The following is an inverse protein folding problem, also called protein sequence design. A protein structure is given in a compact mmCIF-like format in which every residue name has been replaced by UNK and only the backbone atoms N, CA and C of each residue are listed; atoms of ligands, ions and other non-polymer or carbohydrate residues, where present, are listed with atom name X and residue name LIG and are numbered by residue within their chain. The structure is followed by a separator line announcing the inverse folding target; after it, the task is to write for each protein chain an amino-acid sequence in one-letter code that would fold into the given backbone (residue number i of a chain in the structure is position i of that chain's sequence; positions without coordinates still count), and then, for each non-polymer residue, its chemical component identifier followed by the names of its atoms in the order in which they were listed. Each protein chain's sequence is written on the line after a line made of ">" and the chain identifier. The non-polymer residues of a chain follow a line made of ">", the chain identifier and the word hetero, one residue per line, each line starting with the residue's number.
data_IF_518377706865
#
_entry.id   IF_518377706865
#
_cell.length_a   1.000
_cell.length_b   1.000
_cell.length_c   1.000
_cell.angle_alpha   90.00
_cell.angle_beta   90.00
_cell.angle_gamma   90.00
#
_symmetry.space_group_name_H-M   'P 1'
#
loop_
_entity.id
_entity.type
_entity.pdbx_description
1 polymer ?
#
# COMPACT_ATOMS: atom_id res chain seq x y z
N UNK A 1 22.25 -46.37 9.57
CA UNK A 1 20.79 -46.19 9.59
C UNK A 1 20.24 -44.31 10.07
N UNK A 2 21.27 -44.20 11.09
CA UNK A 2 20.70 -42.93 11.75
C UNK A 2 21.28 -41.27 11.11
N UNK A 3 21.74 -41.65 9.99
CA UNK A 3 22.14 -40.10 9.05
C UNK A 3 21.34 -39.94 8.13
N UNK A 4 20.70 -40.40 7.77
CA UNK A 4 19.94 -40.30 6.76
C UNK A 4 18.14 -39.57 7.06
N UNK A 5 17.79 -39.43 8.39
CA UNK A 5 17.13 -38.79 8.74
C UNK A 5 16.99 -37.24 9.31
N UNK A 6 18.61 -36.79 9.30
CA UNK A 6 18.78 -35.61 9.18
C UNK A 6 18.86 -34.75 8.13
N UNK A 7 18.69 -35.03 6.71
CA UNK A 7 18.66 -34.83 5.51
C UNK A 7 17.90 -34.58 5.33
N UNK A 8 16.56 -35.64 5.60
CA UNK A 8 15.09 -34.92 5.45
C UNK A 8 14.37 -33.85 5.97
N UNK A 9 15.04 -33.30 7.15
CA UNK A 9 14.78 -32.36 8.04
C UNK A 9 14.63 -30.77 7.23
N UNK A 10 15.50 -30.64 6.42
CA UNK A 10 16.32 -29.68 6.22
C UNK A 10 15.51 -28.53 4.98
N UNK A 11 14.43 -29.83 4.26
CA UNK A 11 13.43 -29.23 2.60
C UNK A 11 12.73 -28.59 2.88
N UNK A 12 12.25 -28.83 4.30
CA UNK A 12 10.86 -27.94 4.73
C UNK A 12 10.86 -26.42 4.96
N UNK A 13 11.89 -25.87 5.21
CA UNK A 13 11.89 -24.15 5.60
C UNK A 13 12.40 -23.71 4.46
N UNK A 14 12.09 -23.46 3.13
CA UNK A 14 11.86 -23.03 2.09
C UNK A 14 10.32 -22.87 1.21
N UNK A 15 9.70 -21.91 1.74
CA UNK A 15 8.56 -21.00 0.59
C UNK A 15 7.74 -20.07 1.50
N UNK A 16 8.40 -19.27 2.46
CA UNK A 16 7.26 -18.28 2.65
C UNK A 16 8.00 -17.56 0.97
N UNK A 17 7.39 -17.66 -0.47
CA UNK A 17 7.55 -16.58 -1.40
C UNK A 17 6.31 -15.49 -1.18
N UNK A 18 6.84 -14.17 -0.79
CA UNK A 18 6.38 -12.72 -0.76
C UNK A 18 5.90 -12.89 -2.24
N UNK A 19 4.74 -12.46 -2.38
CA UNK A 19 3.63 -11.49 -3.26
C UNK A 19 5.03 -10.61 -3.69
N UNK A 20 4.85 -10.64 -5.24
CA UNK A 20 5.38 -9.33 -5.88
C UNK A 20 4.68 -9.07 -6.85
N UNK A 21 5.00 -6.74 -6.78
CA UNK A 21 4.21 -6.51 -7.59
C UNK A 21 4.24 -6.69 -8.88
N UNK A 22 5.34 -7.44 -9.39
CA UNK A 22 5.30 -7.71 -10.70
C UNK A 22 4.46 -8.83 -11.13
N UNK A 23 4.43 -9.93 -10.18
CA UNK A 23 2.87 -10.74 -10.77
C UNK A 23 1.63 -10.47 -11.27
N UNK A 24 1.67 -8.88 -10.55
CA UNK A 24 0.64 -8.67 -11.16
C UNK A 24 0.60 -7.35 -13.01
N UNK A 25 1.56 -7.69 -13.28
CA UNK A 25 2.12 -6.97 -14.57
C UNK A 25 1.40 -6.91 -15.37
N UNK A 26 0.59 -8.07 -16.01
CA UNK A 26 -0.28 -8.36 -16.98
C UNK A 26 -1.72 -8.21 -16.51
N UNK A 27 -2.25 -8.15 -15.51
CA UNK A 27 -3.49 -7.27 -14.82
C UNK A 27 -4.11 -6.49 -15.15
N UNK A 28 -5.36 -6.34 -16.02
CA UNK A 28 -6.26 -4.48 -16.56
C UNK A 28 -7.22 -4.45 -15.54
N UNK A 29 -7.81 -3.28 -15.02
CA UNK A 29 -6.93 -2.13 -16.43
C UNK A 29 -5.75 -1.49 -15.64
N UNK A 30 -4.92 -1.07 -16.49
CA UNK A 30 -3.58 -0.52 -16.25
C UNK A 30 -3.73 0.50 -15.11
N UNK A 31 -2.89 1.12 -13.68
CA UNK A 31 -3.56 1.86 -12.73
C UNK A 31 -2.28 2.81 -12.95
N UNK A 32 -3.13 3.66 -13.10
CA UNK A 32 -2.61 5.27 -13.52
C UNK A 32 -2.79 6.12 -11.96
N UNK A 33 -1.88 6.38 -11.48
CA UNK A 33 -2.33 7.24 -10.05
C UNK A 33 -2.74 8.50 -10.06
N UNK A 34 -2.43 9.07 -11.68
CA UNK A 34 -3.22 10.85 -11.86
C UNK A 34 -4.14 10.64 -12.17
N UNK A 35 -4.48 9.69 -13.28
CA UNK A 35 -6.10 9.31 -13.38
C UNK A 35 -7.02 9.10 -12.51
N UNK A 36 -6.35 8.10 -11.90
CA UNK A 36 -7.47 7.22 -10.60
C UNK A 36 -7.71 8.56 -9.66
N UNK A 37 -6.89 9.29 -9.21
CA UNK A 37 -7.14 10.34 -8.16
C UNK A 37 -7.50 11.83 -8.80
N UNK A 38 -8.03 11.45 -9.94
CA UNK A 38 -8.54 12.52 -10.30
C UNK A 38 -9.47 13.11 -9.94
N UNK A 39 -10.61 12.61 -9.28
CA UNK A 39 -11.96 12.44 -8.51
C UNK A 39 -11.95 12.61 -7.44
N UNK A 40 -12.57 12.31 -6.71
CA UNK A 40 -12.84 12.05 -4.81
C UNK A 40 -12.72 10.87 -5.02
N UNK A 41 -12.06 10.07 -4.05
CA UNK A 41 -12.31 8.66 -3.77
C UNK A 41 -12.57 8.16 -2.42
N UNK A 42 -13.43 7.84 -2.26
CA UNK A 42 -13.55 7.19 -1.25
C UNK A 42 -12.71 5.59 -0.34
N UNK A 43 -12.65 5.34 0.57
CA UNK A 43 -12.29 3.92 1.01
C UNK A 43 -12.70 3.55 2.19
N UNK A 44 -12.68 2.36 2.51
CA UNK A 44 -12.59 2.17 3.35
C UNK A 44 -11.74 0.67 4.11
N UNK A 45 -11.35 0.35 5.37
CA UNK A 45 -10.17 -0.11 6.00
C UNK A 45 -10.73 -0.80 7.44
N UNK A 46 -9.93 -1.45 7.52
CA UNK A 46 -9.43 -1.57 8.61
C UNK A 46 -8.21 -2.25 9.37
N UNK A 47 -7.93 -1.89 10.69
CA UNK A 47 -6.87 -2.18 12.01
C UNK A 47 -7.22 -3.51 12.54
N UNK A 48 -6.18 -4.52 11.93
CA UNK A 48 -6.17 -5.57 12.51
C UNK A 48 -5.12 -6.23 13.49
N UNK A 49 -5.21 -6.78 14.71
CA UNK A 49 -3.69 -7.07 15.68
C UNK A 49 -3.04 -8.23 14.84
N UNK A 50 -1.78 -9.02 15.20
CA UNK A 50 -1.46 -9.96 14.63
C UNK A 50 -2.28 -11.08 14.40
N UNK A 51 -3.40 -11.48 15.51
CA UNK A 51 -4.20 -12.77 15.47
C UNK A 51 -5.50 -12.36 14.71
N UNK A 52 -5.19 -11.41 13.71
CA UNK A 52 -6.72 -10.99 12.79
C UNK A 52 -7.53 -10.47 13.69
N UNK A 53 -7.54 -9.83 15.07
CA UNK A 53 -8.84 -9.40 15.88
C UNK A 53 -8.72 -7.89 15.31
N UNK A 54 -10.35 -7.28 14.55
CA UNK A 54 -10.40 -6.25 14.52
C UNK A 54 -10.27 -5.14 15.40
N UNK A 55 -9.14 -4.15 15.15
CA UNK A 55 -9.29 -3.17 16.53
C UNK A 55 -10.06 -1.77 15.81
N UNK A 56 -9.80 -1.44 14.68
CA UNK A 56 -10.64 -0.76 14.05
C UNK A 56 -11.09 -0.41 12.70
N UNK A 57 -11.99 0.72 12.75
CA UNK A 57 -12.80 0.76 11.14
C UNK A 57 -12.48 1.84 10.88
N UNK A 58 -12.13 2.53 9.26
CA UNK A 58 -12.17 3.54 8.82
C UNK A 58 -13.26 4.00 7.92
N UNK A 59 -13.34 4.92 7.34
CA UNK A 59 -13.42 5.42 6.16
C UNK A 59 -12.89 6.84 5.59
N UNK A 60 -12.12 7.00 4.45
CA UNK A 60 -11.52 7.81 4.16
C UNK A 60 -12.14 8.50 3.08
N UNK A 61 -12.00 10.04 2.92
CA UNK A 61 -12.47 10.60 1.78
C UNK A 61 -11.13 11.08 1.30
N UNK A 62 -10.85 10.92 0.55
CA UNK A 62 -9.89 11.44 -0.21
C UNK A 62 -9.84 12.32 -1.52
N UNK A 63 -9.39 13.49 -1.75
CA UNK A 63 -9.33 14.38 -3.01
C UNK A 63 -8.09 14.61 -3.31
N UNK A 64 -7.30 14.96 -4.47
CA UNK A 64 -6.62 15.41 -5.05
C UNK A 64 -6.17 16.50 -5.58
N UNK A 65 -5.14 17.25 -5.60
CA UNK A 65 -4.71 18.11 -6.66
C UNK A 65 -3.31 17.78 -7.37
N UNK A 66 -3.04 18.31 -8.33
CA UNK A 66 -1.81 18.74 -9.26
C UNK A 66 -1.25 19.99 -8.57
N UNK A 67 0.34 20.17 -8.79
CA UNK A 67 1.36 21.32 -7.99
C UNK A 67 2.95 20.30 -9.19
N UNK A 68 2.25 20.93 -10.41
CA UNK A 68 3.13 20.40 -11.42
C UNK A 68 3.62 18.59 -11.03
N UNK A 69 4.40 17.82 -11.54
CA UNK A 69 4.68 16.94 -11.68
C UNK A 69 4.39 15.99 -10.73
N UNK A 70 4.10 16.61 -9.40
CA UNK A 70 3.41 16.34 -7.91
C UNK A 70 2.20 16.28 -7.62
N UNK A 71 1.98 14.95 -7.49
CA UNK A 71 0.61 14.37 -7.03
C UNK A 71 -0.23 14.74 -5.63
N UNK A 72 -0.94 15.94 -5.01
CA UNK A 72 -0.84 16.31 -3.84
C UNK A 72 -2.54 15.33 -3.02
N UNK A 73 -2.14 14.61 -2.03
CA UNK A 73 -3.83 13.82 -2.08
C UNK A 73 -3.94 14.53 -0.48
N UNK A 74 -5.12 14.61 -0.13
CA UNK A 74 -5.66 14.82 1.12
C UNK A 74 -6.52 14.39 1.62
N UNK A 75 -5.89 13.55 2.58
CA UNK A 75 -6.60 12.58 3.37
C UNK A 75 -7.81 12.70 4.16
N UNK A 76 -8.75 12.38 4.90
CA UNK A 76 -9.72 12.43 5.37
C UNK A 76 -10.09 11.42 6.37
N UNK A 77 -9.78 11.14 7.68
CA UNK A 77 -10.17 9.42 8.09
C UNK A 77 -11.22 9.80 9.20
N UNK A 78 -12.16 9.16 9.04
CA UNK A 78 -13.30 8.76 10.21
C UNK A 78 -13.28 7.17 10.78
N UNK A 79 -12.82 7.38 12.15
CA UNK A 79 -12.71 6.14 13.13
C UNK A 79 -14.05 5.52 13.22
N UNK A 80 -14.12 4.27 13.58
CA UNK A 80 -15.18 3.66 14.02
C UNK A 80 -15.45 3.85 15.72
N UNK A 81 -14.39 4.60 16.18
CA UNK A 81 -14.34 5.44 17.87
C UNK A 81 -15.47 6.75 18.05
N UNK A 82 -14.98 7.22 16.64
CA UNK A 82 -16.09 8.42 16.31
C UNK A 82 -14.76 9.52 15.96
N UNK A 83 -13.08 9.20 16.60
CA UNK A 83 -11.81 9.71 16.02
C UNK A 83 -11.94 10.08 15.03
N UNK A 84 -11.23 11.39 14.59
CA UNK A 84 -11.03 11.98 12.82
C UNK A 84 -9.49 12.01 12.88
N UNK A 85 -8.48 11.80 11.97
CA UNK A 85 -7.63 12.30 11.30
C UNK A 85 -7.41 12.62 9.84
N UNK A 86 -6.43 13.74 9.57
CA UNK A 86 -6.29 13.77 8.08
C UNK A 86 -4.62 14.15 8.18
N UNK A 87 -4.71 13.29 6.90
CA UNK A 87 -3.18 13.07 6.30
C UNK A 87 -3.16 13.98 5.19
N UNK A 88 -1.99 14.93 4.54
CA UNK A 88 -1.86 14.89 3.35
C UNK A 88 -0.29 14.26 2.75
N UNK A 89 -0.76 13.63 1.79
CA UNK A 89 0.84 12.91 1.20
C UNK A 89 1.58 13.92 -0.63
N UNK A 90 2.10 13.98 -0.47
CA UNK A 90 2.83 14.34 -1.58
C UNK A 90 3.62 13.44 -2.39
N UNK A 91 3.32 12.92 -3.63
CA UNK A 91 3.46 11.76 -3.94
C UNK A 91 4.49 12.89 -5.47
N UNK A 92 5.45 12.04 -5.26
CA UNK A 92 6.29 12.48 -6.66
C UNK A 92 6.89 11.55 -7.46
N UNK A 93 6.62 11.87 -8.58
CA UNK A 93 7.31 10.39 -9.64
C UNK A 93 8.66 10.18 -9.69
N UNK A 94 9.48 9.05 -9.71
CA UNK A 94 10.41 8.60 -9.35
C UNK A 94 11.40 7.64 -10.22
N UNK A 95 11.00 8.10 -11.62
CA UNK A 95 10.94 7.05 -12.87
C UNK A 95 9.80 6.46 -13.02
N UNK A 96 10.01 5.60 -14.03
CA UNK A 96 9.20 4.74 -14.77
C UNK A 96 8.37 3.68 -14.02
N UNK A 97 6.67 4.22 -14.00
CA UNK A 97 6.05 3.16 -12.25
C UNK A 97 6.53 3.38 -11.00
N UNK A 98 7.38 4.47 -10.92
CA UNK A 98 7.99 4.63 -9.28
C UNK A 98 7.48 5.27 -8.70
N UNK A 99 6.94 6.20 -7.60
CA UNK A 99 6.34 7.12 -6.67
C UNK A 99 7.54 7.01 -5.10
N UNK A 100 7.66 8.06 -4.93
CA UNK A 100 8.02 8.66 -3.79
C UNK A 100 6.93 9.29 -3.21
N UNK A 101 7.08 9.44 -2.00
CA UNK A 101 6.12 10.24 -1.01
C UNK A 101 6.37 10.16 0.35
N UNK A 102 6.01 11.41 0.75
CA UNK A 102 5.89 12.37 2.13
C UNK A 102 4.74 12.79 2.36
N UNK A 103 4.46 12.46 3.81
CA UNK A 103 3.28 12.94 4.76
C UNK A 103 3.66 13.50 6.20
N UNK A 104 2.86 14.68 7.00
CA UNK A 104 3.89 15.12 7.95
C UNK A 104 4.18 14.25 9.35
N UNK A 105 3.09 13.16 9.50
CA UNK A 105 3.12 12.31 10.26
C UNK A 105 3.89 11.22 10.02
N UNK A 106 4.51 10.87 8.90
CA UNK A 106 5.29 9.99 8.39
C UNK A 106 6.62 10.15 8.38
N UNK A 107 7.65 8.91 8.98
CA UNK A 107 9.02 9.15 9.33
C UNK A 107 9.38 8.61 8.09
N UNK A 108 10.51 9.57 7.55
CA UNK A 108 11.14 9.47 6.31
C UNK A 108 10.21 9.97 5.08
N UNK A 109 10.66 8.60 3.91
CA UNK A 109 10.11 8.64 2.48
C UNK A 109 9.44 7.59 2.64
N UNK A 110 8.43 7.82 1.47
CA UNK A 110 7.93 6.44 1.08
C UNK A 110 8.31 5.96 -0.25
N UNK A 111 8.35 4.81 -0.37
CA UNK A 111 8.52 4.36 -2.53
C UNK A 111 7.00 3.32 -2.52
N UNK A 112 6.64 3.54 -3.64
CA UNK A 112 6.00 2.83 -4.44
C UNK A 112 6.35 2.54 -5.87
N UNK A 113 5.65 1.32 -6.34
CA UNK A 113 6.10 0.63 -7.49
C UNK A 113 4.59 0.17 -8.00
N UNK A 114 4.94 0.28 -9.47
CA UNK A 114 3.55 -0.16 -9.92
C UNK A 114 3.81 -0.87 -10.94
N UNK A 115 2.87 -2.01 -11.31
CA UNK A 115 2.69 -3.31 -12.70
C UNK A 115 1.01 -3.82 -12.76
N UNK A 116 0.87 -3.21 -13.76
CA UNK A 116 -0.43 -4.01 -14.05
C UNK A 116 -1.78 -2.98 -13.48
N UNK A 117 -2.68 -3.30 -12.74
CA UNK A 117 -3.62 -2.98 -11.70
C UNK A 117 -3.49 -2.92 -10.24
N UNK A 118 -1.86 -2.95 -9.75
CA UNK A 118 -1.34 -3.17 -8.59
C UNK A 118 -0.43 -2.15 -8.42
#
# INVERSE_FOLDING_TARGET
>A
MKRWLLLLCCVVLASCGSVSVDDYATEKPVLDLTRFFDRPVQAWGIYQDRSGKVLKRFHVDITSRRDGDRLILDERFVYSDGSTQRRVWTLIPDGQNRWRGTADDVVGEATGELAGNA
#
